data_IF_385933374117
#
_entry.id   IF_385933374117
#
_cell.length_a   1.000
_cell.length_b   1.000
_cell.length_c   1.000
_cell.angle_alpha   90.00
_cell.angle_beta   90.00
_cell.angle_gamma   90.00
#
_symmetry.space_group_name_H-M   'P 1'
#
loop_
_entity.id
_entity.type
_entity.pdbx_description
1 polymer ?
#
# COMPACT_ATOMS: atom_id res chain seq x y z
N UNK A 1 -17.39 -9.96 37.22
CA UNK A 1 -18.03 -9.22 36.70
C UNK A 1 -17.43 -8.56 35.31
N UNK A 2 -18.67 -9.08 34.58
CA UNK A 2 -17.94 -8.86 32.87
C UNK A 2 -18.31 -8.01 32.26
N UNK A 3 -17.02 -7.01 31.95
CA UNK A 3 -17.56 -5.71 31.06
C UNK A 3 -17.60 -6.39 29.59
N UNK A 4 -19.24 -6.49 29.10
CA UNK A 4 -20.03 -6.47 27.75
C UNK A 4 -19.41 -5.58 26.85
N UNK A 5 -18.45 -5.76 26.30
CA UNK A 5 -18.08 -4.71 24.99
C UNK A 5 -19.26 -5.11 23.80
N UNK A 6 -20.24 -4.10 23.94
CA UNK A 6 -21.10 -4.00 23.24
C UNK A 6 -20.23 -3.82 21.80
N UNK A 7 -21.01 -4.51 20.80
CA UNK A 7 -20.32 -4.51 19.46
C UNK A 7 -20.92 -3.56 18.67
N UNK A 8 -20.64 -2.15 18.81
CA UNK A 8 -21.76 -1.18 18.17
C UNK A 8 -21.04 -1.15 16.28
N UNK A 9 -22.26 -2.13 15.88
CA UNK A 9 -22.38 -1.95 14.74
C UNK A 9 -22.50 -0.53 13.86
N UNK A 10 -22.04 0.11 14.17
CA UNK A 10 -21.70 1.81 13.26
C UNK A 10 -21.45 1.94 12.12
N UNK A 11 -22.61 1.91 11.31
CA UNK A 11 -22.35 1.80 9.80
C UNK A 11 -22.14 3.46 8.87
N UNK A 12 -21.84 4.48 10.08
CA UNK A 12 -21.35 5.59 10.17
C UNK A 12 -19.89 5.60 9.48
N UNK A 13 -18.77 4.89 10.39
CA UNK A 13 -17.36 4.68 9.80
C UNK A 13 -17.49 4.61 8.34
N UNK A 14 -16.56 5.47 7.43
CA UNK A 14 -16.74 5.51 6.03
C UNK A 14 -15.39 3.98 6.10
N UNK A 15 -15.99 2.97 5.36
CA UNK A 15 -15.22 1.97 5.12
C UNK A 15 -13.69 2.14 4.29
N UNK A 16 -12.66 2.67 5.35
CA UNK A 16 -11.82 3.20 4.92
C UNK A 16 -10.70 2.01 5.15
N UNK A 17 -10.90 0.90 3.97
CA UNK A 17 -10.41 0.22 3.76
C UNK A 17 -9.19 0.39 2.68
N UNK A 18 -7.69 1.04 3.38
CA UNK A 18 -6.98 1.20 2.00
C UNK A 18 -6.34 -0.40 1.55
N UNK A 19 -6.14 -0.38 0.70
CA UNK A 19 -5.61 -1.98 -0.18
C UNK A 19 -4.31 -1.73 -1.10
N UNK A 20 -3.45 -2.55 -0.41
CA UNK A 20 -1.67 -2.38 -1.39
C UNK A 20 -1.47 -3.33 -1.99
N UNK A 21 -1.50 -3.57 -3.19
CA UNK A 21 -1.46 -4.71 -4.04
C UNK A 21 -0.67 -4.19 -5.13
N UNK A 22 0.25 -3.37 -5.24
CA UNK A 22 0.81 -3.35 -7.12
C UNK A 22 2.06 -4.78 -7.52
N UNK A 23 2.07 -5.46 -8.29
CA UNK A 23 2.93 -6.57 -8.76
C UNK A 23 3.61 -5.86 -10.07
N UNK A 24 4.61 -5.59 -10.27
CA UNK A 24 5.51 -5.62 -11.59
C UNK A 24 5.90 -7.01 -12.35
N UNK A 25 5.10 -7.46 -13.40
CA UNK A 25 5.32 -9.22 -13.85
C UNK A 25 6.50 -9.50 -14.44
N UNK A 26 7.27 -8.22 -14.66
CA UNK A 26 7.72 -9.06 -16.07
C UNK A 26 9.72 -7.78 -15.72
N UNK A 27 10.16 -7.75 -15.10
CA UNK A 27 11.37 -7.20 -14.56
C UNK A 27 12.76 -8.51 -14.01
N UNK A 28 13.34 -8.94 -15.61
CA UNK A 28 14.30 -9.85 -15.54
C UNK A 28 15.23 -9.29 -14.17
N UNK A 29 15.75 -10.32 -13.02
CA UNK A 29 16.32 -9.66 -12.17
C UNK A 29 16.60 -8.76 -11.12
N UNK A 30 14.96 -8.53 -10.82
CA UNK A 30 14.81 -7.57 -10.23
C UNK A 30 14.71 -8.09 -8.36
N UNK A 31 15.22 -7.65 -7.58
CA UNK A 31 15.07 -8.31 -5.88
C UNK A 31 14.41 -7.28 -5.70
N UNK A 32 13.31 -7.82 -4.24
CA UNK A 32 12.77 -7.47 -3.70
C UNK A 32 13.18 -6.05 -2.99
N UNK A 33 14.65 -5.72 -2.92
CA UNK A 33 15.56 -4.98 -2.00
C UNK A 33 15.71 -3.42 -2.44
N UNK A 34 15.66 -3.30 -4.15
CA UNK A 34 16.15 -2.67 -4.48
C UNK A 34 14.54 -1.13 -4.61
N UNK A 35 14.57 -0.18 -3.93
CA UNK A 35 13.57 0.26 -3.70
C UNK A 35 13.08 1.18 -5.03
N UNK A 36 13.99 1.72 -5.59
CA UNK A 36 13.90 2.00 -7.21
C UNK A 36 13.60 1.36 -8.40
N UNK A 37 13.55 0.02 -8.03
CA UNK A 37 13.58 -1.19 -9.07
C UNK A 37 12.83 -2.71 -8.58
N UNK A 38 11.72 -2.12 -7.85
CA UNK A 38 11.94 -3.74 -7.14
C UNK A 38 10.40 -4.69 -7.79
N UNK A 39 10.44 -5.76 -7.89
CA UNK A 39 9.52 -6.69 -8.55
C UNK A 39 7.81 -6.73 -8.06
N UNK A 40 8.13 -6.27 -6.68
CA UNK A 40 6.65 -5.89 -6.11
C UNK A 40 6.66 -4.66 -5.03
N UNK A 41 5.27 -3.79 -5.44
CA UNK A 41 5.47 -2.15 -4.23
C UNK A 41 3.75 -2.64 -3.46
N UNK A 42 4.33 -2.07 -2.89
CA UNK A 42 3.23 -1.80 -1.60
C UNK A 42 2.58 -0.65 -2.09
N UNK A 43 0.92 -0.22 -2.88
CA UNK A 43 0.44 0.66 -3.15
C UNK A 43 -0.41 1.24 -1.99
N UNK A 44 -0.75 2.35 -1.75
CA UNK A 44 -1.47 2.59 -0.45
C UNK A 44 -1.99 3.85 -0.86
N UNK A 45 -3.95 3.51 -0.91
CA UNK A 45 -4.90 4.83 -1.81
C UNK A 45 -5.87 4.47 -1.06
N UNK A 46 -6.94 5.36 -1.23
CA UNK A 46 -8.26 5.48 -0.68
C UNK A 46 -8.85 4.89 -1.43
N UNK A 47 -9.80 3.79 -0.29
CA UNK A 47 -11.05 3.10 -1.05
C UNK A 47 -11.97 3.75 -2.41
N UNK A 48 -12.00 4.95 -2.44
CA UNK A 48 -12.81 5.30 -3.27
C UNK A 48 -12.41 5.60 -4.40
N UNK A 49 -10.78 5.60 -4.63
CA UNK A 49 -10.12 6.13 -5.66
C UNK A 49 -9.80 4.31 -6.20
N UNK A 50 -10.31 4.76 -7.56
CA UNK A 50 -9.33 3.73 -8.79
C UNK A 50 -7.68 3.75 -9.02
N UNK A 51 -7.09 3.09 -8.82
CA UNK A 51 -5.77 2.83 -8.87
C UNK A 51 -5.98 3.28 -10.63
N UNK A 52 -4.88 4.49 -10.98
CA UNK A 52 -4.33 4.36 -12.58
C UNK A 52 -3.26 3.84 -12.32
N UNK A 53 -3.30 2.65 -13.29
CA UNK A 53 -1.90 1.35 -13.45
C UNK A 53 -0.97 2.07 -14.32
N UNK A 54 -1.23 3.12 -15.33
CA UNK A 54 -0.63 4.20 -16.36
C UNK A 54 -0.03 4.59 -15.65
N UNK A 55 -0.05 5.58 -14.69
CA UNK A 55 0.88 6.57 -13.84
C UNK A 55 1.50 6.25 -12.90
N UNK A 56 1.01 5.17 -12.19
CA UNK A 56 1.76 3.88 -11.29
C UNK A 56 2.78 3.79 -12.27
N UNK A 57 3.12 2.83 -13.46
CA UNK A 57 3.98 2.40 -14.56
C UNK A 57 4.98 3.44 -14.56
N UNK A 58 4.82 4.61 -14.77
CA UNK A 58 5.07 6.06 -15.13
C UNK A 58 5.78 6.72 -14.14
N UNK A 59 5.66 6.37 -12.76
CA UNK A 59 6.35 6.52 -11.41
C UNK A 59 7.62 6.15 -11.55
N UNK A 60 6.77 4.50 -11.73
CA UNK A 60 7.98 4.00 -11.19
C UNK A 60 9.05 3.40 -12.10
N UNK A 61 8.58 3.87 -13.64
CA UNK A 61 10.05 4.04 -14.63
C UNK A 61 10.77 5.50 -14.11
N UNK A 62 10.25 6.33 -13.48
CA UNK A 62 10.99 7.89 -13.49
C UNK A 62 11.84 7.39 -12.03
N UNK A 63 11.30 6.61 -11.22
CA UNK A 63 12.28 6.42 -10.18
C UNK A 63 13.30 5.58 -10.50
N UNK A 64 13.45 5.03 -11.78
CA UNK A 64 14.33 4.02 -12.55
C UNK A 64 15.09 4.86 -13.51
N UNK A 65 15.43 6.38 -13.46
CA UNK A 65 15.68 6.84 -14.45
C UNK A 65 15.39 6.42 -15.94
N UNK A 66 14.25 5.86 -16.20
CA UNK A 66 13.73 5.30 -17.52
C UNK A 66 14.66 4.08 -18.14
N UNK A 67 15.38 3.59 -17.51
CA UNK A 67 16.63 2.98 -17.83
C UNK A 67 15.72 1.88 -18.68
N UNK A 68 14.52 1.08 -18.30
CA UNK A 68 13.82 0.16 -18.90
C UNK A 68 13.31 0.41 -19.56
N UNK A 69 13.01 0.05 -21.04
CA UNK A 69 11.88 0.53 -21.57
C UNK A 69 10.62 -0.49 -20.70
N UNK A 70 9.21 0.61 -21.33
CA UNK A 70 7.89 0.51 -20.77
C UNK A 70 7.18 -0.96 -21.03
N UNK A 71 7.51 -1.89 -22.33
CA UNK A 71 7.20 -3.15 -22.23
C UNK A 71 7.48 -4.43 -21.60
N UNK A 72 8.92 -3.56 -20.85
CA UNK A 72 8.88 -4.65 -19.48
C UNK A 72 8.52 -4.42 -18.32
N UNK A 73 7.20 -2.81 -18.14
CA UNK A 73 6.49 -2.84 -16.76
C UNK A 73 5.36 -3.26 -17.61
N UNK A 74 4.83 -4.72 -16.95
CA UNK A 74 3.34 -5.27 -16.34
C UNK A 74 2.78 -5.22 -14.34
N UNK A 75 1.68 -3.96 -14.65
CA UNK A 75 1.55 -3.55 -13.31
C UNK A 75 0.23 -4.70 -13.09
N UNK A 76 0.18 -5.61 -12.19
CA UNK A 76 -0.84 -6.24 -12.39
C UNK A 76 -1.30 -6.48 -10.47
N UNK A 77 -2.00 -7.44 -10.04
CA UNK A 77 -2.11 -7.48 -8.70
C UNK A 77 -1.55 -8.58 -8.29
N UNK A 78 -0.86 -8.72 -7.08
CA UNK A 78 -0.26 -10.09 -6.79
C UNK A 78 -1.34 -11.31 -5.95
N UNK A 79 -0.74 -12.38 -6.41
CA UNK A 79 -1.79 -13.72 -5.62
C UNK A 79 -1.48 -13.58 -4.11
N UNK A 80 -2.92 -14.11 -3.26
CA UNK A 80 -2.82 -13.93 -2.00
C UNK A 80 -1.75 -14.79 -1.64
N UNK A 81 -1.05 -16.16 -2.39
CA UNK A 81 -0.20 -16.82 -1.52
C UNK A 81 1.11 -15.64 -1.60
N UNK A 82 1.52 -15.20 -2.57
CA UNK A 82 2.45 -14.42 -2.68
C UNK A 82 2.65 -13.17 -1.81
N UNK A 83 1.25 -12.57 -1.64
CA UNK A 83 1.12 -11.93 -0.59
C UNK A 83 1.41 -11.97 0.42
N UNK A 84 0.80 -12.92 0.63
CA UNK A 84 1.44 -13.40 2.38
C UNK A 84 2.39 -14.00 2.69
N UNK A 85 3.49 -14.31 1.39
CA UNK A 85 4.66 -14.71 1.66
C UNK A 85 5.60 -13.04 1.66
N UNK A 86 5.06 -12.05 1.47
CA UNK A 86 5.60 -10.97 1.27
C UNK A 86 5.76 -10.17 2.71
N UNK A 87 4.40 -9.95 2.69
CA UNK A 87 3.88 -8.97 3.43
C UNK A 87 3.98 -9.83 5.11
N UNK A 88 3.37 -11.25 4.81
CA UNK A 88 3.15 -12.18 6.60
C UNK A 88 1.77 -11.67 7.01
N UNK A 89 1.26 -10.71 6.28
CA UNK A 89 -0.35 -10.62 6.84
C UNK A 89 -1.53 -11.34 5.29
N UNK A 90 -2.64 -11.51 6.59
CA UNK A 90 -3.49 -12.35 5.20
C UNK A 90 -4.46 -11.45 4.86
N UNK A 91 -5.38 -11.61 3.72
CA UNK A 91 -6.14 -10.90 3.46
C UNK A 91 -7.13 -9.73 3.93
N UNK A 92 -7.14 -8.49 3.91
CA UNK A 92 -7.61 -7.49 4.50
C UNK A 92 -6.94 -7.31 5.92
N UNK A 93 -5.71 -8.00 6.00
CA UNK A 93 -5.22 -7.50 7.45
C UNK A 93 -3.67 -6.84 7.10
N UNK A 94 -3.68 -6.74 6.08
CA UNK A 94 -2.31 -5.90 5.34
C UNK A 94 -1.97 -4.18 5.92
N UNK A 95 -0.74 -4.79 6.71
CA UNK A 95 -0.35 -3.35 6.89
C UNK A 95 1.17 -3.19 6.38
N UNK A 96 1.40 -1.61 5.92
CA UNK A 96 2.78 -1.22 5.40
C UNK A 96 3.70 -1.47 6.71
N UNK A 97 3.44 -1.98 7.81
CA UNK A 97 4.37 -1.30 8.89
C UNK A 97 5.05 -3.14 9.31
N UNK A 98 6.02 -3.52 9.61
CA UNK A 98 6.29 -5.00 9.99
C UNK A 98 6.07 -5.97 9.30
N UNK A 99 6.34 -5.66 7.68
CA UNK A 99 5.88 -6.98 6.91
C UNK A 99 7.50 -7.76 6.92
N UNK A 100 7.18 -9.14 6.00
CA UNK A 100 8.49 -10.33 6.47
C UNK A 100 9.55 -9.60 5.18
N UNK A 101 9.20 -8.82 4.26
CA UNK A 101 9.76 -8.73 3.36
C UNK A 101 10.15 -6.73 3.22
N UNK A 102 11.16 -6.35 2.94
CA UNK A 102 11.03 -4.91 3.06
C UNK A 102 10.77 -4.68 1.56
N UNK A 103 9.45 -4.56 1.15
CA UNK A 103 8.93 -3.78 0.13
C UNK A 103 8.68 -2.51 -0.17
N UNK A 104 8.80 -1.90 -0.80
CA UNK A 104 8.84 -0.07 -1.12
C UNK A 104 7.48 0.15 -1.04
N UNK A 105 7.06 0.76 -0.42
CA UNK A 105 5.83 1.71 -0.39
C UNK A 105 5.47 3.04 -1.28
N UNK A 106 4.74 2.96 -2.03
CA UNK A 106 4.33 4.02 -2.94
C UNK A 106 2.81 4.86 -1.76
N UNK A 107 2.63 5.56 -1.76
CA UNK A 107 1.49 6.83 -0.82
C UNK A 107 0.41 7.05 -2.03
N UNK A 108 -0.60 7.48 -2.07
CA UNK A 108 -0.94 8.20 -3.23
C UNK A 108 -1.23 9.35 -2.51
N UNK A 109 -0.87 10.57 -3.34
CA UNK A 109 -1.12 12.06 -3.33
C UNK A 109 -2.34 12.41 -2.69
N UNK A 110 -3.69 11.83 -3.22
CA UNK A 110 -4.82 12.53 -2.56
C UNK A 110 -4.67 11.90 -0.87
N UNK A 111 -3.87 10.86 -0.39
CA UNK A 111 -3.76 10.68 1.39
C UNK A 111 -3.38 11.66 2.03
N UNK A 112 -2.67 12.49 1.50
CA UNK A 112 -1.32 13.77 1.95
C UNK A 112 -3.10 14.75 2.51
N UNK A 113 -4.11 15.20 1.49
CA UNK A 113 -4.72 16.12 1.53
C UNK A 113 -5.81 15.43 2.46
N UNK A 114 -6.08 14.79 2.95
CA UNK A 114 -6.90 14.35 4.00
C UNK A 114 -7.35 15.55 5.17
N UNK A 115 -8.61 16.06 5.20
CA UNK A 115 -8.93 16.87 6.26
C UNK A 115 -9.88 15.84 7.22
N UNK A 116 -9.58 15.38 8.59
CA UNK A 116 -8.49 15.60 9.36
C UNK A 116 -7.33 14.94 8.55
N UNK A 117 -5.84 15.31 8.94
CA UNK A 117 -4.79 15.07 8.06
C UNK A 117 -4.29 13.26 9.66
N UNK A 118 -5.53 12.35 9.30
CA UNK A 118 -5.10 11.02 9.57
C UNK A 118 -5.40 10.30 8.52
N UNK A 119 -4.91 9.12 8.73
CA UNK A 119 -6.03 7.65 7.89
C UNK A 119 -5.25 6.44 8.50
N UNK A 120 -6.45 5.49 8.25
CA UNK A 120 -6.63 4.44 9.06
C UNK A 120 -5.94 3.12 7.91
N UNK A 121 -5.11 2.53 8.91
CA UNK A 121 -4.08 1.41 8.38
C UNK A 121 -4.51 0.15 8.51
N UNK A 122 -4.47 -0.95 8.35
CA UNK A 122 -4.25 -2.20 8.63
C UNK A 122 -3.20 -2.62 9.42
N UNK A 123 -3.78 -2.95 10.23
CA UNK A 123 -3.08 -3.58 11.72
C UNK A 123 -2.47 -4.92 12.15
N UNK A 124 -2.09 -5.78 10.72
CA UNK A 124 -2.13 -7.48 10.68
C UNK A 124 -2.64 -8.44 10.77
N UNK A 125 -4.42 -7.72 11.26
CA UNK A 125 -5.43 -8.34 11.31
C UNK A 125 -7.11 -7.41 10.76
N UNK A 126 -7.32 -8.72 10.37
CA UNK A 126 -9.20 -7.93 9.23
C UNK A 126 -9.33 -6.81 10.16
N UNK A 127 -9.73 -7.44 11.38
CA UNK A 127 -10.33 -6.21 12.36
C UNK A 127 -9.97 -4.96 13.18
N UNK A 128 -7.86 -5.09 12.89
CA UNK A 128 -7.55 -3.93 13.45
C UNK A 128 -7.00 -3.10 12.66
N UNK A 129 -7.37 -2.03 12.90
CA UNK A 129 -6.88 -0.63 12.03
C UNK A 129 -6.06 0.02 13.32
N UNK A 130 -4.93 1.22 12.69
CA UNK A 130 -3.94 1.65 13.03
C UNK A 130 -4.65 3.24 12.40
N UNK A 131 -5.27 4.14 13.46
CA UNK A 131 -5.16 5.59 12.71
C UNK A 131 -3.70 5.80 13.22
N UNK A 132 -3.43 6.71 11.97
CA UNK A 132 -2.06 7.49 12.16
C UNK A 132 -2.31 8.93 11.25
N UNK A 133 -1.29 9.55 12.57
CA UNK A 133 -1.19 10.74 11.45
C UNK A 133 -0.46 10.91 10.22
N UNK A 134 -0.56 11.43 9.08
CA UNK A 134 0.11 11.60 7.60
C UNK A 134 1.62 11.66 7.91
N UNK A 135 2.32 13.11 8.82
CA UNK A 135 3.22 13.53 8.77
C UNK A 135 3.72 12.34 9.57
N UNK A 136 3.75 11.97 10.47
CA UNK A 136 4.28 10.60 11.49
C UNK A 136 4.82 9.40 10.41
N UNK A 137 3.71 8.95 9.46
CA UNK A 137 3.52 8.22 8.63
C UNK A 137 4.52 8.53 7.25
N UNK A 138 5.08 9.32 6.94
CA UNK A 138 5.78 9.88 6.12
C UNK A 138 7.45 9.68 6.77
N UNK A 139 7.57 10.39 7.83
CA UNK A 139 8.73 10.37 8.89
C UNK A 139 8.82 9.03 9.07
N UNK A 140 8.06 8.30 9.47
CA UNK A 140 8.48 6.91 9.90
C UNK A 140 9.03 6.08 8.88
N UNK A 141 8.80 6.17 7.55
CA UNK A 141 8.45 5.11 6.38
C UNK A 141 9.70 5.59 5.34
N UNK A 142 9.70 7.04 4.87
CA UNK A 142 10.37 7.73 3.95
C UNK A 142 9.41 6.91 2.64
N UNK A 143 8.25 6.54 2.68
CA UNK A 143 7.58 6.19 1.67
C UNK A 143 7.57 6.80 0.36
N UNK A 144 7.57 6.28 -1.10
CA UNK A 144 7.10 6.78 -2.54
C UNK A 144 5.79 8.00 -2.10
N UNK A 145 6.02 8.76 -2.89
CA UNK A 145 4.58 9.62 -3.17
C UNK A 145 4.66 9.82 -4.51
N UNK A 146 3.24 9.84 -4.85
CA UNK A 146 2.96 9.37 -6.49
C UNK A 146 1.01 9.81 -6.28
N UNK A 147 0.94 10.59 -7.62
CA UNK A 147 -1.03 11.02 -8.18
C UNK A 147 -0.71 9.34 -8.76
N UNK A 148 -1.99 8.48 -8.19
CA UNK A 148 -2.88 7.52 -8.54
C UNK A 148 -4.14 7.84 -8.96
N UNK A 149 -4.73 9.32 -8.79
CA UNK A 149 -5.79 9.47 -9.31
C UNK A 149 -6.20 9.22 -11.09
#
# INVERSE_FOLDING_TARGET
>A
MACQISQASDSSLPRKRIYARAWCSRIPGARTMNPLNSKYYCVIVQYVASINTQKLMNYVRALNNNLISRKNYNMRLTSPENSLALTGFDYGGVSPIGMKQPVPVILSEAIVELQPPVFFLGAGHVDWKIAMPIDDFLKATKCFMADLS
#
